data_IF_369380403452
#
_entry.id   IF_369380403452
#
_cell.length_a   1.000
_cell.length_b   1.000
_cell.length_c   1.000
_cell.angle_alpha   90.00
_cell.angle_beta   90.00
_cell.angle_gamma   90.00
#
_symmetry.space_group_name_H-M   'P 1'
#
loop_
_entity.id
_entity.type
_entity.pdbx_description
1 polymer ?
#
# COMPACT_ATOMS: atom_id res chain seq x y z
N UNK A 1 -6.82 -33.09 -11.63
CA UNK A 1 -7.00 -31.85 -11.00
C UNK A 1 -6.25 -31.11 -10.13
N UNK A 2 -4.85 -30.27 -9.92
CA UNK A 2 -4.17 -29.34 -9.20
C UNK A 2 -5.18 -29.33 -7.56
N UNK A 3 -4.80 -29.62 -7.00
CA UNK A 3 -5.23 -29.33 -5.58
C UNK A 3 -5.41 -27.79 -5.21
N UNK A 4 -6.66 -27.50 -5.61
CA UNK A 4 -6.70 -25.84 -5.39
C UNK A 4 -6.81 -25.41 -4.02
N UNK A 5 -5.31 -25.12 -3.55
CA UNK A 5 -5.29 -25.32 -1.35
C UNK A 5 -6.16 -24.17 -1.44
N UNK A 6 -6.94 -24.45 0.19
CA UNK A 6 -8.51 -24.29 0.68
C UNK A 6 -7.84 -23.72 1.39
N UNK A 7 -6.75 -22.81 1.44
CA UNK A 7 -6.26 -21.67 2.11
C UNK A 7 -6.95 -20.69 2.96
N UNK A 8 -7.81 -19.89 2.16
CA UNK A 8 -8.50 -18.69 2.48
C UNK A 8 -9.76 -18.34 3.04
N UNK A 9 -10.33 -19.90 3.21
CA UNK A 9 -11.96 -19.88 3.63
C UNK A 9 -12.27 -19.08 4.81
N UNK A 10 -11.61 -18.88 5.60
CA UNK A 10 -12.10 -18.04 6.99
C UNK A 10 -11.50 -16.53 6.90
N UNK A 11 -10.55 -16.11 6.20
CA UNK A 11 -10.25 -14.16 6.57
C UNK A 11 -10.96 -13.57 5.19
N UNK A 12 -11.60 -12.91 5.66
CA UNK A 12 -12.21 -11.43 4.91
C UNK A 12 -10.92 -10.73 4.82
N UNK A 13 -10.34 -11.19 3.58
CA UNK A 13 -8.74 -10.19 2.94
C UNK A 13 -9.33 -8.92 2.71
N UNK A 14 -8.53 -8.15 3.48
CA UNK A 14 -9.06 -6.22 3.27
C UNK A 14 -8.03 -5.81 1.68
N UNK A 15 -6.80 -6.43 2.15
CA UNK A 15 -5.37 -6.04 1.10
C UNK A 15 -4.57 -7.23 0.75
N UNK A 16 -4.15 -6.91 -0.74
CA UNK A 16 -3.05 -8.08 -0.79
C UNK A 16 -2.13 -7.72 -1.83
N UNK A 17 -0.65 -8.19 -1.90
CA UNK A 17 0.12 -7.91 -2.51
C UNK A 17 1.43 -9.51 -2.71
N UNK A 18 1.81 -9.85 -4.11
CA UNK A 18 2.52 -10.70 -4.55
C UNK A 18 3.95 -10.16 -4.18
N UNK A 19 4.45 -10.58 -3.77
CA UNK A 19 5.97 -10.69 -3.32
C UNK A 19 7.04 -11.29 -3.99
N UNK A 20 7.30 -11.36 -5.35
CA UNK A 20 7.69 -11.96 -6.63
C UNK A 20 9.19 -12.41 -6.30
N UNK A 21 10.25 -12.17 -5.72
CA UNK A 21 11.05 -12.64 -5.10
C UNK A 21 11.03 -13.56 -4.35
N UNK A 22 9.98 -13.91 -3.72
CA UNK A 22 10.25 -14.76 -2.42
C UNK A 22 8.98 -15.94 -2.83
N UNK A 23 8.38 -15.68 -4.19
CA UNK A 23 7.15 -16.43 -4.44
C UNK A 23 5.90 -16.84 -3.33
N UNK A 24 6.04 -15.23 -2.23
CA UNK A 24 4.92 -15.39 -1.60
C UNK A 24 4.06 -14.28 -1.21
N UNK A 25 2.79 -14.55 -0.82
CA UNK A 25 2.13 -13.35 -0.42
C UNK A 25 1.79 -12.39 0.76
N UNK A 26 1.95 -11.46 0.67
CA UNK A 26 1.46 -10.01 1.55
C UNK A 26 0.09 -9.91 1.95
N UNK A 27 -0.49 -10.14 3.10
CA UNK A 27 -2.15 -9.55 2.94
C UNK A 27 -2.31 -9.22 4.47
N UNK A 28 -3.28 -7.99 4.04
CA UNK A 28 -4.19 -7.59 5.48
C UNK A 28 -5.81 -8.09 5.62
N UNK A 29 -5.96 -8.75 6.74
CA UNK A 29 -7.68 -9.15 6.75
C UNK A 29 -8.32 -7.69 7.46
N UNK A 30 -9.25 -8.01 7.62
CA UNK A 30 -10.25 -7.12 8.22
C UNK A 30 -10.02 -6.32 9.53
N UNK A 31 -9.11 -7.36 10.74
CA UNK A 31 -8.97 -6.84 11.67
C UNK A 31 -7.36 -5.94 11.84
N UNK A 32 -6.37 -5.91 10.83
CA UNK A 32 -5.68 -5.02 10.35
C UNK A 32 -4.64 -5.78 10.48
N UNK A 33 -4.08 -7.46 10.78
CA UNK A 33 -3.57 -8.31 11.00
C UNK A 33 -3.00 -7.93 9.50
N UNK A 34 -1.89 -7.82 9.40
CA UNK A 34 -0.65 -8.01 8.55
C UNK A 34 -0.28 -10.09 8.39
N UNK A 35 0.12 -10.53 7.27
CA UNK A 35 0.62 -11.81 6.88
C UNK A 35 1.76 -11.41 5.99
N UNK A 36 2.94 -11.96 6.49
CA UNK A 36 3.63 -11.91 5.12
C UNK A 36 4.40 -13.98 5.06
N UNK A 37 4.09 -14.03 4.09
CA UNK A 37 4.52 -15.61 3.64
C UNK A 37 3.49 -16.64 4.88
N UNK A 38 2.44 -16.63 5.08
CA UNK A 38 1.27 -16.86 6.07
C UNK A 38 1.93 -16.89 7.70
N UNK A 39 2.95 -16.24 8.06
CA UNK A 39 3.00 -15.33 9.19
C UNK A 39 2.65 -14.21 9.55
N UNK A 40 1.96 -14.08 10.96
CA UNK A 40 1.39 -12.95 11.49
C UNK A 40 3.18 -12.19 12.08
N UNK A 41 2.80 -10.76 10.93
CA UNK A 41 3.96 -10.02 11.30
C UNK A 41 3.63 -9.18 12.28
N UNK A 42 4.51 -8.70 13.10
CA UNK A 42 4.66 -8.14 14.53
C UNK A 42 6.19 -7.74 14.69
N UNK A 43 6.23 -6.22 15.11
CA UNK A 43 7.79 -5.44 15.43
C UNK A 43 6.92 -4.31 16.08
N UNK A 44 8.13 -4.92 17.26
CA UNK A 44 7.90 -3.99 18.76
C UNK A 44 6.66 -4.52 19.40
N UNK A 45 6.20 -3.31 19.92
CA UNK A 45 4.72 -3.39 20.37
C UNK A 45 3.76 -2.99 19.47
N UNK A 46 3.77 -3.37 18.02
CA UNK A 46 3.02 -3.42 17.23
C UNK A 46 2.84 -4.82 16.42
N UNK A 47 1.20 -5.19 16.74
CA UNK A 47 0.89 -6.33 16.38
C UNK A 47 -0.14 -6.72 15.44
N UNK A 48 -1.00 -5.02 14.86
CA UNK A 48 -1.72 -4.71 13.98
C UNK A 48 -1.10 -3.76 12.76
N UNK A 49 -1.21 -3.58 11.26
CA UNK A 49 -1.05 -2.75 10.49
C UNK A 49 -1.48 -2.76 9.12
N UNK A 50 -1.38 -1.33 8.66
CA UNK A 50 -2.14 -0.94 7.66
C UNK A 50 -0.84 -1.47 6.44
N UNK A 51 -1.67 -2.30 5.53
CA UNK A 51 -0.80 -2.22 4.45
C UNK A 51 -1.08 -1.14 3.30
N UNK A 52 0.47 -0.94 2.88
CA UNK A 52 0.33 0.12 1.94
C UNK A 52 0.65 -0.46 0.75
N UNK A 53 1.05 -1.40 0.35
CA UNK A 53 2.06 -2.12 -0.59
C UNK A 53 3.13 -2.22 -0.82
N UNK A 54 3.74 -2.87 -1.90
CA UNK A 54 4.96 -3.11 -2.47
C UNK A 54 5.64 -2.49 -3.30
N UNK A 55 6.88 -1.82 -2.83
CA UNK A 55 7.72 -1.26 -3.90
C UNK A 55 8.68 -1.99 -4.84
N UNK A 56 9.82 -1.10 -5.05
CA UNK A 56 10.62 -1.96 -6.13
C UNK A 56 11.30 -2.96 -5.47
N UNK A 57 11.69 -4.30 -5.53
CA UNK A 57 12.73 -5.13 -4.99
C UNK A 57 12.03 -6.07 -4.20
N UNK A 58 10.66 -5.79 -4.05
CA UNK A 58 9.74 -6.46 -3.20
C UNK A 58 9.86 -6.11 -1.77
N UNK A 59 9.89 -4.96 -1.82
CA UNK A 59 10.06 -4.27 -0.28
C UNK A 59 8.32 -3.79 -0.11
N UNK A 60 8.09 -4.49 0.92
CA UNK A 60 6.75 -4.08 1.54
C UNK A 60 6.51 -3.01 2.37
N UNK A 61 5.72 -2.13 2.36
CA UNK A 61 5.42 -1.01 2.61
C UNK A 61 4.07 -1.10 3.99
N UNK A 62 4.21 -0.78 5.36
CA UNK A 62 3.65 -1.10 5.94
C UNK A 62 3.31 -0.52 7.33
N UNK A 63 1.95 0.25 7.53
CA UNK A 63 2.07 1.50 9.18
C UNK A 63 1.38 0.69 10.22
N UNK A 64 2.20 0.91 11.29
CA UNK A 64 1.16 0.81 12.13
C UNK A 64 0.06 0.84 12.17
N UNK A 65 -1.12 0.66 12.93
CA UNK A 65 -2.59 0.92 12.75
C UNK A 65 -3.00 1.92 13.62
N UNK A 66 -2.18 1.77 14.96
CA UNK A 66 -2.05 2.79 15.93
C UNK A 66 -1.11 3.87 16.23
N UNK A 67 -0.05 3.82 15.10
CA UNK A 67 1.05 4.34 14.95
C UNK A 67 0.92 5.47 13.36
N UNK A 68 0.34 5.76 12.40
CA UNK A 68 0.42 6.04 11.34
C UNK A 68 1.48 6.93 10.87
N UNK A 69 1.94 7.71 11.84
CA UNK A 69 3.64 8.55 11.18
C UNK A 69 4.52 7.89 11.06
N UNK A 70 4.74 6.23 10.91
CA UNK A 70 5.62 5.51 10.64
C UNK A 70 4.91 4.77 9.30
N UNK A 71 6.18 4.39 8.81
CA UNK A 71 6.22 3.44 7.43
C UNK A 71 7.06 2.61 7.79
N UNK A 72 7.25 1.37 7.88
CA UNK A 72 8.20 0.41 7.94
C UNK A 72 8.25 -0.24 6.54
N UNK A 73 9.49 -0.41 6.51
CA UNK A 73 9.87 -1.07 5.09
C UNK A 73 10.46 -2.28 5.39
N UNK A 74 10.16 -3.56 4.98
CA UNK A 74 10.16 -4.89 5.48
C UNK A 74 10.28 -5.83 4.05
N UNK A 75 11.09 -6.13 4.28
CA UNK A 75 12.00 -7.71 3.91
C UNK A 75 12.30 -8.55 4.08
N UNK A 76 12.13 -9.49 3.93
CA UNK A 76 12.04 -11.01 4.23
C UNK A 76 11.74 -11.09 5.61
N UNK A 77 10.59 -10.58 5.87
CA UNK A 77 9.88 -10.27 7.34
C UNK A 77 10.31 -9.09 8.25
N UNK A 78 11.70 -8.72 7.82
CA UNK A 78 12.35 -8.12 9.03
C UNK A 78 11.98 -6.44 8.68
N UNK A 79 12.02 -5.31 9.46
CA UNK A 79 12.31 -3.75 9.33
C UNK A 79 13.39 -3.76 8.84
N UNK A 80 13.63 -2.81 7.56
CA UNK A 80 15.59 -2.83 6.87
C UNK A 80 14.93 -1.02 7.17
N UNK A 81 14.12 -0.55 7.02
CA UNK A 81 13.65 0.70 7.03
C UNK A 81 12.60 1.65 8.06
N UNK A 82 12.55 2.74 7.99
CA UNK A 82 11.27 3.74 8.91
C UNK A 82 11.06 4.63 8.20
N UNK A 83 10.45 5.16 7.43
CA UNK A 83 9.67 6.87 6.85
C UNK A 83 8.55 6.90 7.64
N UNK A 84 9.01 8.38 8.10
CA UNK A 84 8.11 9.31 9.36
C UNK A 84 7.36 10.15 7.76
N UNK A 85 5.91 10.25 8.74
CA UNK A 85 5.22 10.80 7.76
C UNK A 85 4.43 11.89 9.30
N UNK A 86 4.37 13.04 8.42
CA UNK A 86 4.30 14.48 9.67
C UNK A 86 2.46 14.20 9.50
N UNK A 87 2.02 14.05 8.31
CA UNK A 87 0.45 14.08 8.06
C UNK A 87 -0.25 12.41 8.23
N UNK A 88 -1.13 12.46 8.96
CA UNK A 88 -1.81 10.98 8.68
C UNK A 88 -2.86 10.93 8.22
N UNK A 89 -3.31 11.88 8.10
CA UNK A 89 -5.08 12.23 7.43
C UNK A 89 -5.21 11.69 6.01
N UNK A 90 -4.03 10.82 5.04
CA UNK A 90 -4.15 10.47 4.34
C UNK A 90 -5.75 9.60 3.97
N UNK A 91 -6.69 10.39 3.31
CA UNK A 91 -7.90 9.66 2.83
C UNK A 91 -7.79 8.00 2.23
N UNK A 92 -6.73 7.85 1.15
CA UNK A 92 -6.61 6.73 0.57
C UNK A 92 -4.82 6.28 0.16
N UNK A 93 -4.92 5.11 0.13
CA UNK A 93 -3.74 4.87 -0.49
C UNK A 93 -3.60 3.95 -1.59
N UNK A 94 -2.78 4.32 -2.72
CA UNK A 94 -2.88 3.46 -4.13
C UNK A 94 -1.48 2.93 -4.45
N UNK A 95 -1.54 1.82 -4.32
CA UNK A 95 -0.51 0.67 -4.82
C UNK A 95 -0.60 0.37 -6.13
N UNK A 96 0.38 0.64 -7.12
CA UNK A 96 0.53 0.07 -8.49
C UNK A 96 1.69 -0.12 -8.73
N UNK A 97 1.85 -0.55 -9.82
CA UNK A 97 3.40 -1.02 -10.63
C UNK A 97 4.79 -0.38 -9.63
N UNK A 98 4.44 -1.20 -8.13
CA UNK A 98 5.89 -0.75 -7.53
C UNK A 98 5.91 0.93 -6.97
N UNK A 99 5.23 1.14 -7.11
CA UNK A 99 5.02 2.70 -5.99
C UNK A 99 4.06 2.66 -5.25
N UNK A 100 4.11 3.47 -4.49
CA UNK A 100 3.17 3.22 -3.20
C UNK A 100 2.74 5.19 -2.91
N UNK A 101 2.10 5.40 -2.84
CA UNK A 101 1.09 6.37 -2.55
C UNK A 101 0.15 6.84 -1.41
N UNK A 102 0.54 8.03 -0.69
CA UNK A 102 -0.66 8.14 0.20
C UNK A 102 -1.42 9.33 -0.17
N UNK A 103 -3.10 9.08 -0.67
CA UNK A 103 -3.85 10.20 -1.28
C UNK A 103 -4.31 11.14 -0.28
N UNK A 104 -4.09 12.63 -0.30
CA UNK A 104 -4.39 13.44 0.12
C UNK A 104 -5.68 14.33 -0.34
N UNK A 105 -5.93 15.34 -0.02
CA UNK A 105 -7.18 15.95 -0.70
C UNK A 105 -6.64 16.80 -1.73
N UNK A 106 -5.46 17.80 -2.11
CA UNK A 106 -4.91 18.36 -2.83
C UNK A 106 -3.35 17.49 -3.32
N UNK A 107 -2.73 16.50 -2.77
CA UNK A 107 -1.52 15.91 -3.70
C UNK A 107 -1.71 14.74 -3.05
N UNK A 108 -0.70 13.99 -4.07
CA UNK A 108 -0.40 12.56 -3.83
C UNK A 108 0.92 12.62 -3.42
N UNK A 109 1.45 11.86 -1.86
CA UNK A 109 2.45 11.43 -1.50
C UNK A 109 3.10 10.46 -1.79
N UNK A 110 4.45 10.11 -2.78
CA UNK A 110 5.20 8.69 -2.76
C UNK A 110 6.01 8.64 -1.54
N UNK A 111 5.64 7.11 -1.22
CA UNK A 111 6.23 6.98 -0.02
C UNK A 111 8.04 6.73 -0.51
N UNK A 112 8.29 6.05 -1.69
CA UNK A 112 9.54 5.93 -1.68
C UNK A 112 9.99 6.85 -1.56
N UNK A 113 9.93 7.86 -2.53
CA UNK A 113 10.64 9.34 -2.81
C UNK A 113 10.90 10.31 -1.59
N UNK A 114 9.40 10.63 -1.39
CA UNK A 114 9.06 11.93 -0.59
C UNK A 114 8.56 12.78 -1.37
N UNK A 115 8.10 12.13 -2.84
CA UNK A 115 7.82 13.52 -3.57
C UNK A 115 6.32 13.69 -2.95
N UNK A 116 5.68 14.86 -3.22
CA UNK A 116 4.52 15.46 -3.47
C UNK A 116 4.01 15.99 -4.79
N UNK A 117 2.95 14.75 -5.24
CA UNK A 117 2.17 15.51 -7.17
C UNK A 117 0.95 16.19 -6.28
N UNK A 118 0.70 17.35 -6.86
CA UNK A 118 -0.64 17.85 -6.73
C UNK A 118 -1.56 17.63 -7.33
N UNK A 119 -2.42 17.01 -7.19
CA UNK A 119 -3.83 16.21 -7.91
C UNK A 119 -5.03 16.99 -7.91
N UNK A 120 -5.80 16.96 -8.74
CA UNK A 120 -7.63 17.61 -8.55
C UNK A 120 -8.16 17.05 -7.52
N UNK A 121 -8.87 18.14 -6.71
CA UNK A 121 -10.05 17.81 -5.96
C UNK A 121 -11.08 17.16 -6.69
N UNK A 122 -11.90 16.20 -6.03
CA UNK A 122 -13.05 16.01 -6.47
C UNK A 122 -12.96 15.13 -7.47
N UNK A 123 -12.15 14.11 -7.86
CA UNK A 123 -11.36 13.10 -8.51
C UNK A 123 -10.64 12.33 -8.19
N UNK A 124 -11.20 10.94 -8.65
CA UNK A 124 -11.19 9.24 -8.05
C UNK A 124 -9.57 9.55 -8.51
N UNK A 125 -8.49 9.04 -7.83
CA UNK A 125 -7.49 8.52 -8.81
C UNK A 125 -6.99 7.21 -9.13
N UNK A 126 -7.17 6.67 -10.50
CA UNK A 126 -6.63 5.41 -10.69
C UNK A 126 -5.33 4.61 -11.25
N UNK A 127 -4.53 5.88 -11.22
CA UNK A 127 -3.04 5.66 -11.23
C UNK A 127 -2.45 6.60 -11.62
N UNK A 128 -1.22 6.70 -11.07
CA UNK A 128 -0.02 7.68 -11.18
C UNK A 128 1.33 6.54 -11.99
N UNK A 129 1.56 7.38 -12.47
CA UNK A 129 3.07 7.09 -13.95
C UNK A 129 3.96 7.97 -13.69
N UNK A 130 5.47 7.80 -14.20
CA UNK A 130 5.92 9.11 -14.00
C UNK A 130 6.55 10.05 -14.51
N UNK A 131 4.77 10.10 -15.62
CA UNK A 131 4.86 11.35 -16.23
C UNK A 131 3.50 11.48 -16.15
N UNK A 132 2.59 11.38 -15.73
CA UNK A 132 0.70 11.70 -15.70
C UNK A 132 -0.05 10.79 -14.57
N UNK A 133 -1.19 11.62 -14.22
CA UNK A 133 -1.76 11.08 -13.24
C UNK A 133 -3.09 11.03 -14.54
N UNK A 134 -3.98 9.95 -13.93
CA UNK A 134 -5.07 9.48 -14.22
C UNK A 134 -5.96 9.64 -13.59
N UNK A 135 -7.35 10.06 -13.69
CA UNK A 135 -8.35 10.16 -13.20
C UNK A 135 -10.02 9.85 -13.98
N UNK A 136 -10.70 9.96 -12.64
CA UNK A 136 -11.68 9.52 -13.16
C UNK A 136 -12.91 10.26 -12.15
N UNK A 137 -13.32 10.70 -13.00
CA UNK A 137 -14.86 11.55 -12.35
C UNK A 137 -16.12 10.73 -12.13
N UNK A 138 -17.03 11.46 -11.41
CA UNK A 138 -18.60 10.85 -11.29
C UNK A 138 -19.19 10.26 -12.15
N UNK A 139 -18.87 10.96 -13.45
CA UNK A 139 -19.74 10.27 -14.39
C UNK A 139 -18.89 8.87 -15.14
N UNK A 140 -17.56 8.45 -14.45
CA UNK A 140 -16.93 7.74 -14.82
C UNK A 140 -15.41 8.03 -16.05
N UNK A 141 -15.65 9.19 -16.71
CA UNK A 141 -14.88 9.65 -17.60
C UNK A 141 -13.69 10.09 -16.93
N UNK A 142 -12.34 9.41 -17.94
CA UNK A 142 -11.27 8.87 -17.43
C UNK A 142 -11.07 10.59 -18.09
N UNK A 143 -9.71 11.15 -17.24
CA UNK A 143 -8.69 12.50 -17.72
C UNK A 143 -7.34 12.26 -16.98
N UNK A 144 -6.57 12.65 -17.89
CA UNK A 144 -4.90 12.29 -18.15
C UNK A 144 -4.48 13.31 -17.55
N UNK A 145 -3.38 14.22 -16.73
CA UNK A 145 -2.95 15.27 -16.73
C UNK A 145 -1.33 14.48 -17.02
N UNK A 146 -0.59 15.58 -17.35
CA UNK A 146 0.77 15.24 -17.09
C UNK A 146 1.38 16.23 -16.12
N UNK A 147 2.22 15.62 -15.38
CA UNK A 147 3.01 15.87 -14.81
C UNK A 147 4.52 16.54 -15.34
#
# INVERSE_FOLDING_TARGET
>A
MKNVSHYFSLKDICKMTLLTNEDCIAFQDKYNNLYINKRKFTYQDYSKFILIGKGKKDLLYASPYKDKSKIYVIENQKVVDTIKIEDTNYKDILSFDNRNYLIYDNYAYNVETGDKINIKNDMDIIDITDKQVIYKNSENKLFIENI
#
